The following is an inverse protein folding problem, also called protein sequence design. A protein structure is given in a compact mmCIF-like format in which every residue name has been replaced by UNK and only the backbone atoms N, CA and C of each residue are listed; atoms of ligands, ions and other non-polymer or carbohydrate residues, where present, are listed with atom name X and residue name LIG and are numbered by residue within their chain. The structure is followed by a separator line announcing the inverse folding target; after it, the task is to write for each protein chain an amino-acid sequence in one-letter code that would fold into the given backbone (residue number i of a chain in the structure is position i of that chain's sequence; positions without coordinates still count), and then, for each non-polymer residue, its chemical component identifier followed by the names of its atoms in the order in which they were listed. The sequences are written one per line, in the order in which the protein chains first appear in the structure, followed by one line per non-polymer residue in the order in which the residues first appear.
data_IF_743385600831
#
_entry.id   IF_743385600831
#
_cell.length_a   1.000
_cell.length_b   1.000
_cell.length_c   1.000
_cell.angle_alpha   90.00
_cell.angle_beta   90.00
_cell.angle_gamma   90.00
#
_symmetry.space_group_name_H-M   'P 1'
#
loop_
_entity.id
_entity.type
_entity.pdbx_description
1 polymer ?
#
# COMPACT_ATOMS: atom_id res chain seq x y z
N UNK A 1 17.73 -5.94 -29.33
CA UNK A 1 17.49 -5.29 -28.02
C UNK A 1 18.52 -4.61 -27.44
N UNK A 2 18.70 -4.00 -26.77
CA UNK A 2 20.44 -3.48 -26.04
C UNK A 2 20.03 -4.54 -24.93
N UNK A 3 21.49 -5.24 -24.37
CA UNK A 3 21.96 -6.04 -23.57
C UNK A 3 21.46 -5.69 -22.50
N UNK A 4 20.74 -6.10 -21.45
CA UNK A 4 20.40 -5.16 -20.54
C UNK A 4 21.06 -6.19 -18.82
N UNK A 5 21.75 -7.15 -19.25
CA UNK A 5 22.28 -7.82 -18.29
C UNK A 5 23.62 -7.79 -17.69
N UNK A 6 23.95 -6.64 -17.42
CA UNK A 6 24.19 -6.33 -16.90
C UNK A 6 24.23 -5.15 -15.44
N UNK A 7 22.78 -4.37 -15.86
CA UNK A 7 21.94 -3.63 -15.06
C UNK A 7 20.73 -4.49 -14.22
N UNK A 8 20.71 -5.37 -14.65
CA UNK A 8 19.87 -6.80 -13.92
C UNK A 8 20.84 -7.20 -12.68
N UNK A 9 22.01 -7.67 -12.75
CA UNK A 9 23.23 -7.74 -12.21
C UNK A 9 23.21 -6.28 -11.03
N UNK A 10 23.52 -5.62 -11.19
CA UNK A 10 23.61 -3.78 -10.92
C UNK A 10 22.48 -3.32 -9.66
N UNK A 11 21.60 -4.54 -9.96
CA UNK A 11 20.16 -4.57 -8.94
C UNK A 11 19.78 -5.15 -8.24
N UNK A 12 20.33 -6.25 -8.37
CA UNK A 12 20.02 -7.66 -7.53
C UNK A 12 20.87 -7.28 -6.46
N UNK A 13 22.42 -6.54 -6.77
CA UNK A 13 23.58 -6.54 -6.17
C UNK A 13 23.06 -5.40 -4.78
N UNK A 14 22.58 -4.46 -5.79
CA UNK A 14 21.61 -3.42 -4.69
C UNK A 14 21.09 -4.21 -3.49
N UNK A 15 19.39 -4.30 -4.17
CA UNK A 15 19.11 -5.56 -3.57
C UNK A 15 19.69 -6.21 -2.16
N UNK A 16 20.79 -7.43 -2.92
CA UNK A 16 21.77 -7.72 -1.96
C UNK A 16 21.90 -6.78 -0.50
N UNK A 17 22.49 -5.70 -0.62
CA UNK A 17 23.28 -5.46 -0.19
C UNK A 17 22.32 -4.23 0.70
N UNK A 18 21.15 -3.81 0.56
CA UNK A 18 20.10 -3.27 1.29
C UNK A 18 19.17 -4.45 2.08
N UNK A 19 19.35 -6.07 1.85
CA UNK A 19 19.23 -7.17 2.80
C UNK A 19 17.86 -7.60 2.38
N UNK A 20 17.38 -6.79 1.30
CA UNK A 20 15.92 -7.63 1.26
C UNK A 20 15.63 -8.38 0.11
N UNK A 21 16.94 -8.86 -0.20
CA UNK A 21 17.44 -9.89 -1.47
C UNK A 21 18.34 -10.80 -0.92
N UNK A 22 17.48 -12.44 -0.42
CA UNK A 22 18.34 -13.34 0.40
C UNK A 22 18.70 -14.40 -0.15
N UNK A 23 17.09 -15.01 -1.04
CA UNK A 23 17.29 -16.45 -1.59
C UNK A 23 18.44 -16.04 -2.74
N UNK A 24 19.08 -16.93 -3.19
CA UNK A 24 19.58 -17.18 -4.60
C UNK A 24 19.05 -17.40 -5.51
N UNK A 25 17.93 -17.93 -5.14
CA UNK A 25 16.91 -18.09 -6.21
C UNK A 25 15.90 -17.08 -6.51
N UNK A 26 15.62 -16.12 -5.90
CA UNK A 26 14.93 -14.91 -6.19
C UNK A 26 16.11 -13.74 -6.62
N UNK A 27 17.36 -14.45 -6.11
CA UNK A 27 18.35 -13.62 -7.24
C UNK A 27 18.65 -14.09 -8.33
N UNK A 28 18.38 -14.97 -9.20
CA UNK A 28 18.49 -15.56 -10.02
C UNK A 28 16.75 -14.93 -11.23
N UNK A 29 15.64 -15.09 -10.28
CA UNK A 29 14.78 -14.31 -11.42
C UNK A 29 15.40 -12.89 -11.23
N UNK A 30 15.87 -12.09 -10.23
CA UNK A 30 15.88 -10.81 -11.00
C UNK A 30 16.94 -10.28 -11.35
N UNK A 31 17.81 -11.12 -12.04
CA UNK A 31 19.07 -11.76 -13.36
C UNK A 31 18.44 -11.92 -13.95
N UNK A 32 17.42 -12.43 -14.11
CA UNK A 32 16.74 -13.14 -15.50
C UNK A 32 15.91 -12.64 -16.25
N UNK A 33 14.86 -11.77 -15.73
CA UNK A 33 13.23 -10.78 -15.93
C UNK A 33 14.15 -9.36 -16.18
N UNK A 34 13.95 -9.15 -17.43
CA UNK A 34 13.93 -7.85 -18.14
C UNK A 34 12.89 -6.71 -17.11
N UNK A 35 13.48 -5.95 -16.56
CA UNK A 35 12.07 -4.96 -15.57
C UNK A 35 11.65 -4.10 -16.78
N UNK A 36 12.47 -3.79 -17.75
CA UNK A 36 12.67 -2.56 -19.12
C UNK A 36 11.50 -2.67 -19.88
N UNK A 37 11.00 -3.77 -20.18
CA UNK A 37 10.02 -4.63 -20.80
C UNK A 37 8.45 -4.20 -20.27
N UNK A 38 8.33 -4.46 -19.00
CA UNK A 38 7.21 -4.04 -18.05
C UNK A 38 7.24 -2.51 -17.82
N UNK A 39 7.65 -1.45 -18.30
CA UNK A 39 7.51 -0.32 -18.66
C UNK A 39 6.82 0.26 -19.74
N UNK A 40 6.46 -0.56 -20.89
CA UNK A 40 5.65 -0.13 -21.74
C UNK A 40 4.38 0.49 -21.80
N UNK A 41 3.63 1.90 -22.19
CA UNK A 41 4.38 2.45 -23.44
C UNK A 41 5.03 3.81 -22.64
N UNK A 42 5.42 3.56 -21.41
CA UNK A 42 6.15 4.79 -20.61
C UNK A 42 6.08 5.09 -19.35
N UNK A 43 6.84 6.15 -18.67
CA UNK A 43 6.49 6.48 -17.22
C UNK A 43 6.61 7.44 -17.28
N UNK A 44 5.84 7.99 -15.94
CA UNK A 44 6.18 9.31 -15.36
C UNK A 44 7.06 9.38 -13.97
N UNK A 45 7.59 10.92 -13.97
CA UNK A 45 8.39 10.50 -13.23
C UNK A 45 8.25 12.32 -12.22
N UNK A 46 8.87 12.78 -11.19
CA UNK A 46 8.58 13.53 -10.36
C UNK A 46 8.76 14.66 -11.28
N UNK A 47 8.32 15.91 -11.54
CA UNK A 47 8.89 17.22 -11.76
C UNK A 47 9.50 18.02 -11.01
N UNK A 48 9.59 17.99 -9.78
CA UNK A 48 9.90 18.63 -8.64
C UNK A 48 8.98 20.27 -8.15
N UNK A 49 7.64 20.15 -9.01
CA UNK A 49 7.10 21.35 -8.89
C UNK A 49 5.81 20.16 -8.62
N UNK A 50 5.44 19.46 -8.25
CA UNK A 50 4.28 18.65 -7.84
C UNK A 50 3.78 18.54 -9.04
N UNK A 51 4.36 18.10 -10.56
CA UNK A 51 3.47 17.95 -11.63
C UNK A 51 4.48 16.51 -11.89
N UNK A 52 3.97 15.66 -13.15
CA UNK A 52 4.78 14.70 -13.72
C UNK A 52 5.23 15.15 -15.39
N UNK A 53 6.41 14.66 -15.00
CA UNK A 53 7.23 15.00 -16.13
C UNK A 53 7.09 12.99 -16.97
N UNK A 54 6.72 13.10 -18.80
CA UNK A 54 6.16 11.91 -19.42
C UNK A 54 7.90 11.58 -19.75
N UNK A 55 7.74 10.04 -19.59
CA UNK A 55 9.02 9.51 -20.45
C UNK A 55 8.45 8.42 -21.29
N UNK A 56 8.07 8.62 -22.47
CA UNK A 56 7.75 7.84 -23.43
C UNK A 56 8.63 6.58 -23.61
N UNK A 57 8.26 5.43 -23.84
CA UNK A 57 9.69 4.32 -24.30
C UNK A 57 9.58 4.80 -25.70
N UNK A 58 8.87 5.10 -26.65
CA UNK A 58 9.59 5.85 -27.84
C UNK A 58 9.81 6.96 -28.32
N UNK A 59 11.13 6.99 -28.54
CA UNK A 59 11.46 8.42 -28.87
C UNK A 59 12.66 8.89 -27.13
N UNK A 60 12.41 7.95 -26.61
CA UNK A 60 13.63 8.07 -25.36
C UNK A 60 15.06 6.90 -25.50
N UNK A 61 16.25 7.63 -25.76
CA UNK A 61 17.54 7.33 -26.02
C UNK A 61 17.53 6.07 -24.91
N UNK A 62 17.96 4.71 -26.13
CA UNK A 62 18.11 3.30 -24.95
C UNK A 62 18.42 3.33 -23.60
N UNK A 63 20.11 4.09 -24.00
CA UNK A 63 20.57 4.28 -22.63
C UNK A 63 19.44 5.34 -21.17
N UNK A 64 18.95 5.66 -21.70
CA UNK A 64 18.52 6.96 -21.02
C UNK A 64 17.68 5.32 -20.10
N UNK A 65 16.43 4.81 -21.00
CA UNK A 65 15.30 4.37 -21.00
C UNK A 65 15.88 3.03 -19.98
N UNK A 66 17.25 2.43 -20.30
CA UNK A 66 17.79 1.15 -19.45
C UNK A 66 17.74 1.97 -18.26
N UNK A 67 18.49 2.94 -18.00
CA UNK A 67 19.24 3.80 -16.98
C UNK A 67 17.47 3.91 -16.06
N UNK A 68 16.45 4.07 -16.45
CA UNK A 68 15.34 4.78 -15.59
C UNK A 68 14.63 3.38 -15.16
N UNK A 69 14.61 2.30 -16.08
CA UNK A 69 14.01 0.87 -15.99
C UNK A 69 15.15 0.46 -14.65
N UNK A 70 15.88 0.89 -14.22
CA UNK A 70 16.55 0.03 -13.44
C UNK A 70 17.12 0.90 -12.10
N UNK A 71 16.49 2.33 -12.02
CA UNK A 71 16.39 2.83 -10.89
C UNK A 71 15.15 2.17 -9.66
N UNK A 72 16.10 2.52 -8.50
CA UNK A 72 15.34 1.58 -6.86
C UNK A 72 14.35 2.79 -6.28
N UNK A 73 13.81 3.30 -7.77
CA UNK A 73 12.42 4.33 -7.51
C UNK A 73 10.93 3.72 -7.79
N UNK A 74 9.85 3.96 -7.64
CA UNK A 74 8.88 3.56 -8.41
C UNK A 74 8.41 4.62 -9.30
N UNK A 75 8.07 3.61 -10.16
CA UNK A 75 7.85 4.32 -12.25
C UNK A 75 6.58 4.44 -12.05
N UNK A 76 5.77 5.42 -11.79
CA UNK A 76 4.43 5.99 -12.03
C UNK A 76 4.16 5.50 -13.53
N UNK A 77 3.17 4.15 -14.38
CA UNK A 77 2.49 3.80 -15.70
C UNK A 77 1.60 4.66 -15.89
N UNK A 78 0.74 4.96 -14.82
CA UNK A 78 -0.47 5.47 -15.10
C UNK A 78 -1.11 6.69 -14.11
N UNK A 79 -1.53 7.74 -14.56
CA UNK A 79 -2.13 8.94 -14.37
C UNK A 79 -3.54 8.41 -14.16
N UNK A 80 -4.37 8.97 -13.24
CA UNK A 80 -5.96 9.19 -13.46
C UNK A 80 -7.19 8.33 -13.95
N UNK A 81 -6.17 7.10 -13.34
CA UNK A 81 -7.09 5.83 -14.34
C UNK A 81 -6.88 5.32 -16.05
N UNK A 82 -6.27 6.00 -16.71
CA UNK A 82 -6.47 6.22 -18.15
C UNK A 82 -5.22 6.92 -18.77
N UNK A 83 -4.73 7.78 -18.12
CA UNK A 83 -3.49 8.37 -18.97
C UNK A 83 -1.75 7.87 -18.74
N UNK A 84 -1.48 7.43 -19.87
CA UNK A 84 0.14 7.11 -20.03
C UNK A 84 0.71 7.94 -20.63
N UNK A 85 2.30 7.70 -20.51
CA UNK A 85 3.14 8.84 -20.48
C UNK A 85 3.42 9.29 -22.19
N UNK A 86 3.14 8.14 -23.34
CA UNK A 86 3.03 8.19 -24.71
C UNK A 86 1.84 9.29 -25.48
N UNK A 87 0.83 9.71 -24.43
CA UNK A 87 -0.29 10.39 -24.68
C UNK A 87 -0.23 11.95 -24.35
N UNK A 88 1.71 12.19 -23.84
CA UNK A 88 1.28 13.47 -23.12
C UNK A 88 2.89 14.08 -23.97
N UNK A 89 2.83 15.60 -24.50
CA UNK A 89 3.98 16.10 -24.78
C UNK A 89 4.79 17.21 -23.31
N UNK A 90 4.65 16.86 -22.66
CA UNK A 90 4.78 17.97 -21.38
C UNK A 90 4.53 17.25 -20.02
N UNK A 91 4.57 18.16 -18.96
CA UNK A 91 4.41 17.77 -17.66
C UNK A 91 2.94 18.13 -17.59
N UNK A 92 2.26 17.16 -16.62
CA UNK A 92 1.03 16.91 -16.00
C UNK A 92 0.79 16.86 -14.77
N UNK A 93 -0.51 17.46 -14.14
CA UNK A 93 -0.88 16.79 -13.26
C UNK A 93 -1.70 15.40 -13.03
N UNK A 94 -2.16 15.06 -11.98
CA UNK A 94 -2.80 13.62 -12.40
C UNK A 94 -2.15 12.88 -10.90
N UNK A 95 -3.26 12.06 -10.29
CA UNK A 95 -2.99 11.09 -9.91
C UNK A 95 -2.75 9.80 -9.89
N UNK A 96 -1.57 9.13 -9.30
CA UNK A 96 -0.85 7.68 -9.74
C UNK A 96 -1.88 6.99 -9.18
N UNK A 97 -2.19 6.21 -10.66
CA UNK A 97 -3.45 5.13 -10.42
C UNK A 97 -2.90 3.50 -10.46
N UNK A 98 -1.48 3.25 -10.94
CA UNK A 98 -0.54 2.23 -11.46
C UNK A 98 0.95 2.51 -11.32
N UNK A 99 1.73 2.13 -11.11
CA UNK A 99 3.27 1.91 -10.77
C UNK A 99 4.35 0.55 -10.88
N UNK A 100 5.38 0.46 -11.31
CA UNK A 100 6.11 -0.11 -11.07
C UNK A 100 6.75 0.45 -9.70
N UNK A 101 6.56 -0.67 -8.63
CA UNK A 101 6.85 -0.52 -7.21
C UNK A 101 8.56 -0.60 -7.26
N UNK A 102 8.88 0.28 -6.79
CA UNK A 102 10.60 0.37 -5.87
C UNK A 102 10.75 -1.67 -5.77
N UNK A 103 12.13 -2.08 -6.53
CA UNK A 103 12.34 -3.01 -6.57
C UNK A 103 12.54 -3.90 -5.16
N UNK A 104 13.44 -2.60 -4.26
CA UNK A 104 13.45 -2.57 -3.11
C UNK A 104 12.28 -3.24 -2.39
N UNK A 105 11.32 -2.68 -2.44
CA UNK A 105 9.40 -3.47 -1.48
C UNK A 105 9.36 -4.25 -2.13
N UNK A 106 9.31 -4.13 -3.30
CA UNK A 106 8.26 -5.63 -4.03
C UNK A 106 9.42 -7.14 -3.83
N UNK A 107 10.65 -6.82 -4.32
CA UNK A 107 11.40 -8.11 -3.97
C UNK A 107 11.29 -8.39 -1.99
N UNK A 108 11.49 -7.32 -0.83
CA UNK A 108 11.21 -7.58 -0.27
C UNK A 108 9.93 -8.12 0.61
N UNK A 109 9.19 -7.93 0.00
CA UNK A 109 7.86 -8.52 -0.18
C UNK A 109 7.47 -10.14 -0.47
N UNK A 110 8.20 -10.17 -1.92
CA UNK A 110 8.68 -11.63 -1.87
C UNK A 110 9.36 -12.67 -1.78
N UNK A 111 10.37 -12.16 -0.86
CA UNK A 111 10.96 -12.43 -0.10
C UNK A 111 10.25 -13.26 1.44
N UNK A 112 9.73 -12.38 1.91
CA UNK A 112 9.17 -12.29 2.95
C UNK A 112 7.55 -13.11 2.91
N UNK A 113 7.12 -13.19 1.69
CA UNK A 113 6.28 -14.55 1.03
C UNK A 113 6.27 -15.98 1.46
N UNK A 114 7.92 -16.24 1.64
CA UNK A 114 8.11 -17.74 1.86
C UNK A 114 7.46 -18.73 0.84
N UNK A 115 7.54 -18.27 -0.27
CA UNK A 115 7.06 -19.14 -1.53
C UNK A 115 7.88 -19.97 -1.59
N UNK A 116 7.61 -21.45 -1.59
CA UNK A 116 8.28 -22.73 -2.45
C UNK A 116 8.11 -23.26 -3.84
N UNK A 117 8.31 -24.30 -3.94
CA UNK A 117 8.69 -24.76 -5.13
C UNK A 117 7.48 -25.43 -4.74
N UNK A 118 6.26 -25.36 -5.86
CA UNK A 118 5.20 -26.29 -6.10
C UNK A 118 3.99 -25.07 -5.46
N UNK A 119 4.05 -24.27 -4.62
CA UNK A 119 3.21 -23.54 -4.03
C UNK A 119 2.65 -22.58 -5.23
N UNK A 120 1.29 -22.28 -5.17
CA UNK A 120 0.38 -21.71 -5.88
C UNK A 120 0.01 -20.29 -5.01
N UNK A 121 0.66 -19.44 -6.32
CA UNK A 121 0.74 -18.01 -5.58
C UNK A 121 -0.54 -17.43 -6.34
N UNK A 122 -1.75 -16.36 -5.62
CA UNK A 122 -2.48 -15.28 -6.00
C UNK A 122 -2.23 -13.59 -5.56
N UNK A 123 -1.60 -13.50 -6.47
CA UNK A 123 -1.24 -11.71 -6.53
C UNK A 123 -2.14 -10.82 -6.89
N UNK A 124 -2.06 -9.98 -5.82
CA UNK A 124 -3.13 -8.52 -6.11
C UNK A 124 -2.99 -7.46 -6.75
N UNK A 125 -3.04 -6.80 -7.48
CA UNK A 125 -2.67 -5.90 -8.45
C UNK A 125 -1.26 -6.01 -9.14
N UNK A 126 -2.00 -6.79 -10.56
CA UNK A 126 -0.15 -7.02 -11.32
C UNK A 126 0.36 -5.96 -11.58
N UNK A 127 -0.58 -4.98 -11.84
CA UNK A 127 -0.19 -3.45 -11.91
C UNK A 127 1.15 -3.50 -13.57
N UNK A 128 2.12 -3.32 -13.34
CA UNK A 128 3.40 -3.57 -14.18
C UNK A 128 3.27 -5.37 -15.20
N UNK A 129 2.96 -5.99 -13.66
CA UNK A 129 3.40 -7.79 -14.14
C UNK A 129 4.67 -7.84 -13.59
N UNK A 130 5.86 -6.70 -13.43
CA UNK A 130 6.96 -7.01 -13.05
C UNK A 130 7.30 -8.45 -11.89
N UNK A 131 6.46 -7.78 -10.78
CA UNK A 131 6.92 -8.88 -9.71
C UNK A 131 5.87 -10.02 -9.91
N UNK A 132 4.59 -10.59 -11.31
CA UNK A 132 4.41 -11.44 -11.58
C UNK A 132 5.26 -12.36 -12.01
N UNK A 133 6.15 -11.95 -13.34
CA UNK A 133 7.14 -12.09 -13.59
C UNK A 133 8.36 -12.91 -12.63
N UNK A 134 8.60 -12.14 -11.73
CA UNK A 134 9.92 -12.75 -11.15
C UNK A 134 9.22 -13.80 -10.24
N UNK A 135 8.00 -14.14 -9.60
CA UNK A 135 7.16 -15.62 -9.52
C UNK A 135 6.75 -16.17 -10.11
N UNK A 136 6.50 -15.59 -11.81
CA UNK A 136 6.84 -16.83 -12.69
C UNK A 136 8.13 -17.79 -12.83
N UNK A 137 9.46 -16.95 -13.01
CA UNK A 137 10.64 -17.38 -12.66
C UNK A 137 11.10 -18.40 -11.94
N UNK A 138 10.32 -18.04 -10.83
CA UNK A 138 10.97 -18.74 -9.36
C UNK A 138 9.84 -19.64 -8.96
N UNK A 139 8.59 -19.73 -9.44
CA UNK A 139 7.71 -20.69 -9.42
C UNK A 139 7.10 -21.42 -10.63
N UNK A 140 7.27 -20.98 -11.69
CA UNK A 140 6.43 -21.51 -12.56
C UNK A 140 5.30 -20.69 -12.90
N UNK A 141 5.31 -20.57 -14.31
CA UNK A 141 4.09 -19.38 -14.67
C UNK A 141 2.59 -20.19 -14.24
N UNK A 142 2.35 -21.45 -14.26
CA UNK A 142 1.40 -22.38 -14.01
C UNK A 142 0.61 -21.92 -12.68
N UNK A 143 2.27 -21.94 -11.70
CA UNK A 143 1.54 -21.71 -9.96
C UNK A 143 1.07 -20.36 -9.89
N UNK A 144 1.29 -18.91 -10.63
CA UNK A 144 1.26 -17.96 -10.63
C UNK A 144 -0.32 -17.46 -10.81
N UNK A 145 -0.93 -16.61 -10.51
CA UNK A 145 -2.13 -15.93 -10.94
C UNK A 145 -2.26 -14.46 -10.41
N UNK A 146 -2.90 -13.51 -11.37
CA UNK A 146 -2.41 -12.17 -10.54
C UNK A 146 -3.46 -11.53 -11.33
N UNK A 147 -4.15 -10.45 -10.31
CA UNK A 147 -5.57 -10.13 -10.77
C UNK A 147 -5.31 -8.58 -10.60
N UNK A 148 -5.41 -7.90 -12.07
CA UNK A 148 -5.50 -6.43 -12.37
C UNK A 148 -7.07 -5.62 -12.05
N UNK A 149 -7.32 -4.79 -12.14
CA UNK A 149 -8.90 -4.28 -11.65
C UNK A 149 -8.88 -3.21 -13.12
N UNK A 150 -8.31 -3.08 -13.75
CA UNK A 150 -7.86 -2.27 -14.91
C UNK A 150 -8.02 -2.93 -15.99
N UNK A 151 -8.95 -3.35 -16.75
CA UNK A 151 -8.43 -3.61 -18.42
C UNK A 151 -7.11 -3.36 -18.86
N UNK A 152 -6.90 -1.90 -19.07
CA UNK A 152 -6.17 -1.25 -20.21
C UNK A 152 -4.65 -1.95 -19.47
N UNK A 153 -4.32 -1.67 -18.09
CA UNK A 153 -3.26 -2.34 -17.59
C UNK A 153 -3.14 -3.67 -17.68
N UNK A 154 -3.88 -4.65 -17.14
CA UNK A 154 -4.31 -6.19 -17.08
C UNK A 154 -3.79 -6.30 -18.75
N UNK A 155 -4.16 -5.70 -19.64
CA UNK A 155 -3.64 -6.10 -21.23
C UNK A 155 -2.51 -5.79 -21.33
N UNK A 156 -1.32 -5.03 -20.62
CA UNK A 156 -0.34 -3.88 -21.24
C UNK A 156 0.54 -5.33 -19.94
N UNK A 157 0.55 -5.23 -19.21
CA UNK A 157 1.00 -6.43 -18.32
C UNK A 157 0.95 -7.59 -18.71
N UNK A 158 -0.16 -8.25 -19.75
CA UNK A 158 -0.14 -9.72 -19.94
C UNK A 158 0.98 -9.82 -21.61
N UNK A 159 0.76 -8.56 -21.96
CA UNK A 159 1.76 -8.67 -23.16
C UNK A 159 3.50 -8.69 -22.65
N UNK A 160 3.32 -7.66 -21.75
CA UNK A 160 5.21 -7.80 -21.58
C UNK A 160 5.33 -8.99 -20.89
N UNK A 161 4.44 -9.67 -19.81
CA UNK A 161 4.89 -11.08 -19.41
C UNK A 161 4.89 -12.17 -20.54
N UNK A 162 4.07 -12.22 -21.47
CA UNK A 162 4.43 -12.85 -23.05
C UNK A 162 5.67 -12.40 -23.67
N UNK A 163 5.78 -11.23 -23.54
CA UNK A 163 7.05 -10.53 -24.22
C UNK A 163 8.43 -11.27 -23.59
N UNK A 164 8.49 -11.26 -22.38
CA UNK A 164 9.63 -11.78 -21.17
C UNK A 164 9.43 -13.46 -20.89
N UNK A 165 8.80 -14.55 -21.60
CA UNK A 165 8.51 -15.65 -21.77
C UNK A 165 7.68 -16.61 -21.32
N UNK A 166 6.70 -15.34 -20.06
CA UNK A 166 5.95 -15.91 -19.52
C UNK A 166 4.09 -15.92 -20.01
N UNK A 167 3.95 -16.88 -19.72
CA UNK A 167 1.76 -16.87 -20.32
C UNK A 167 1.64 -17.61 -18.91
N UNK A 168 1.11 -16.99 -18.04
CA UNK A 168 0.45 -17.08 -16.74
C UNK A 168 -1.04 -16.54 -16.55
N UNK A 169 -1.97 -16.60 -15.57
CA UNK A 169 -2.58 -15.92 -15.19
C UNK A 169 -3.44 -15.36 -14.89
N UNK A 170 -3.56 -14.04 -15.92
CA UNK A 170 -3.82 -12.73 -15.96
C UNK A 170 -4.78 -12.19 -15.99
N UNK A 171 -5.76 -12.35 -15.06
CA UNK A 171 -7.10 -12.16 -14.30
C UNK A 171 -7.76 -10.04 -14.61
N UNK A 172 -8.12 -10.21 -15.50
CA UNK A 172 -8.83 -8.72 -14.92
C UNK A 172 -10.50 -8.62 -14.06
N UNK A 173 -10.29 -7.80 -13.05
CA UNK A 173 -11.48 -8.09 -11.72
C UNK A 173 -10.63 -7.25 -10.91
N UNK A 174 -12.02 -7.29 -10.16
CA UNK A 174 -12.04 -6.70 -8.57
C UNK A 174 -10.91 -8.32 -7.70
N UNK A 175 -9.46 -7.59 -7.11
CA UNK A 175 -8.59 -8.47 -6.79
C UNK A 175 -9.08 -8.48 -4.85
N UNK A 176 -10.12 -7.62 -4.46
CA UNK A 176 -10.52 -7.74 -3.34
C UNK A 176 -11.64 -8.98 -3.15
N UNK A 177 -11.88 -9.54 -4.70
CA UNK A 177 -12.92 -10.59 -4.35
C UNK A 177 -11.67 -11.95 -4.40
N UNK A 178 -10.27 -11.61 -5.05
CA UNK A 178 -9.55 -12.81 -5.16
C UNK A 178 -9.61 -13.44 -6.53
N UNK A 179 -9.52 -14.86 -6.76
CA UNK A 179 -9.56 -16.07 -8.07
C UNK A 179 -9.86 -17.22 -7.74
N UNK A 180 -11.44 -17.50 -7.20
CA UNK A 180 -11.77 -18.42 -6.74
C UNK A 180 -11.60 -19.96 -7.70
N UNK A 181 -11.37 -19.47 -8.92
CA UNK A 181 -11.56 -20.59 -9.90
C UNK A 181 -9.87 -21.21 -9.12
N UNK A 182 -9.22 -20.88 -9.46
CA UNK A 182 -7.73 -21.41 -9.24
C UNK A 182 -7.66 -21.91 -7.43
N UNK A 183 -8.23 -21.16 -6.48
CA UNK A 183 -8.19 -21.29 -5.38
C UNK A 183 -8.09 -23.40 -4.49
N UNK A 184 -7.58 -24.11 -4.06
CA UNK A 184 -6.45 -23.16 -2.35
C UNK A 184 -5.10 -22.61 -3.49
N UNK A 185 -5.27 -21.30 -2.71
CA UNK A 185 -3.63 -20.33 -2.61
C UNK A 185 -3.30 -20.91 -1.60
N UNK A 186 -1.81 -21.49 -1.66
CA UNK A 186 -0.55 -21.49 -1.24
C UNK A 186 0.03 -20.01 -0.08
N UNK A 187 -0.30 -18.82 -1.14
CA UNK A 187 0.45 -17.74 -0.38
C UNK A 187 -0.03 -16.75 -1.59
N UNK A 188 -0.83 -15.69 -0.33
CA UNK A 188 -1.46 -14.69 -1.57
C UNK A 188 -0.58 -13.24 -0.72
N UNK A 189 -0.67 -12.32 -2.01
CA UNK A 189 0.05 -11.15 -1.68
C UNK A 189 -0.49 -10.15 -2.78
N UNK A 190 -0.35 -8.71 -1.52
CA UNK A 190 -1.08 -7.72 -2.41
C UNK A 190 0.34 -6.51 -2.60
N UNK A 191 0.26 -6.62 -3.89
CA UNK A 191 0.71 -5.39 -4.19
C UNK A 191 0.11 -4.23 -4.75
N UNK A 192 -1.09 -3.98 -4.01
CA UNK A 192 -1.38 -2.54 -3.43
C UNK A 192 -1.75 -2.69 -2.22
N UNK A 193 -2.65 -1.69 -1.59
CA UNK A 193 -2.70 -1.30 -0.23
C UNK A 193 -4.21 -1.58 -0.09
N UNK A 194 -4.64 -2.25 0.96
CA UNK A 194 -6.23 -2.75 1.04
C UNK A 194 -6.36 -1.61 2.80
N UNK A 195 -7.72 -1.43 3.19
CA UNK A 195 -8.28 -1.12 4.45
C UNK A 195 -8.10 -1.79 5.54
N UNK A 196 -8.35 -3.41 4.85
CA UNK A 196 -7.84 -4.39 5.87
C UNK A 196 -7.72 -5.84 4.70
N UNK A 197 -7.34 -7.02 5.59
CA UNK A 197 -7.01 -7.99 4.41
C UNK A 197 -8.75 -8.43 4.03
N UNK A 198 -9.24 -8.75 2.97
CA UNK A 198 -10.22 -9.16 2.39
C UNK A 198 -10.46 -10.90 3.51
N UNK A 199 -11.88 -10.88 3.79
CA UNK A 199 -11.64 -12.64 4.15
C UNK A 199 -12.18 -13.38 2.96
N UNK A 200 -12.56 -13.05 1.80
CA UNK A 200 -11.75 -14.09 0.33
C UNK A 200 -10.97 -14.30 0.24
N UNK A 201 -9.85 -13.76 0.82
CA UNK A 201 -8.07 -14.03 0.60
C UNK A 201 -8.09 -14.69 1.40
N UNK A 202 -8.70 -15.10 2.83
CA UNK A 202 -8.37 -15.92 3.62
C UNK A 202 -9.06 -17.51 3.37
N UNK A 203 -10.27 -16.98 2.91
CA UNK A 203 -11.06 -18.23 2.30
C UNK A 203 -10.51 -19.55 1.01
N UNK A 204 -9.73 -18.10 0.18
CA UNK A 204 -9.31 -18.93 -0.59
C UNK A 204 -7.60 -19.38 -0.17
N UNK A 205 -7.14 -19.30 0.86
CA UNK A 205 -5.79 -19.83 1.10
C UNK A 205 -6.16 -20.80 1.81
N UNK A 206 -5.18 -22.19 1.06
CA UNK A 206 -4.95 -23.21 2.42
C UNK A 206 -4.76 -23.01 3.09
N UNK A 207 -5.02 -24.00 4.52
CA UNK A 207 -4.40 -23.92 5.84
C UNK A 207 -3.27 -24.43 5.87
N UNK A 208 -2.34 -23.37 6.82
CA UNK A 208 -0.60 -23.00 6.74
C UNK A 208 -0.38 -21.99 5.87
N UNK A 209 -0.95 -21.61 5.09
CA UNK A 209 -1.15 -21.01 3.66
C UNK A 209 -0.48 -19.16 4.41
N UNK A 210 -0.01 -18.34 3.58
CA UNK A 210 0.26 -17.14 3.72
C UNK A 210 -0.58 -16.27 3.22
N UNK A 211 -0.94 -15.10 3.83
CA UNK A 211 -1.32 -14.03 3.19
C UNK A 211 -0.44 -12.27 3.45
N UNK A 212 -0.16 -12.18 2.63
CA UNK A 212 0.76 -10.97 2.58
C UNK A 212 0.23 -9.58 1.98
N UNK A 213 0.12 -8.17 2.85
CA UNK A 213 -0.63 -7.27 2.08
C UNK A 213 -0.50 -6.11 2.90
N UNK A 214 -0.04 -4.62 2.66
CA UNK A 214 -0.56 -3.83 3.26
C UNK A 214 -1.31 -3.21 3.61
N UNK A 215 -1.87 -3.45 5.08
CA UNK A 215 -2.88 -2.76 5.46
C UNK A 215 -3.01 -1.19 6.07
N UNK A 216 -4.20 -0.84 5.61
CA UNK A 216 -4.92 0.53 6.70
C UNK A 216 -4.37 1.87 5.16
N UNK A 217 -4.74 3.00 5.14
CA UNK A 217 -3.81 3.79 3.94
C UNK A 217 -5.21 5.34 4.00
N UNK A 218 -5.79 5.38 4.35
CA UNK A 218 -6.80 6.15 5.29
C UNK A 218 -5.88 7.73 5.18
N UNK A 219 -4.79 7.32 6.53
CA UNK A 219 -3.96 7.97 6.87
C UNK A 219 -2.58 7.77 6.19
N UNK A 220 -2.06 9.00 5.73
CA UNK A 220 -0.47 9.03 5.13
C UNK A 220 0.16 8.43 5.79
N UNK A 221 0.89 7.78 5.24
CA UNK A 221 2.16 7.15 6.48
C UNK A 221 1.45 6.32 7.27
N UNK A 222 0.78 5.79 8.07
CA UNK A 222 -0.29 4.90 8.52
C UNK A 222 -0.07 3.66 8.10
N UNK A 223 0.54 3.39 7.59
CA UNK A 223 -0.13 1.31 6.81
C UNK A 223 1.19 0.71 7.24
N UNK A 224 0.75 -0.57 7.52
CA UNK A 224 1.56 -1.72 7.71
C UNK A 224 1.88 -3.13 6.62
N UNK A 225 3.08 -3.69 6.70
CA UNK A 225 2.74 -4.27 6.19
C UNK A 225 1.79 -6.02 6.79
N UNK A 226 1.10 -6.36 6.72
CA UNK A 226 0.39 -7.75 7.22
C UNK A 226 0.67 -9.05 7.08
N UNK A 227 1.48 -9.48 7.61
CA UNK A 227 1.84 -11.26 7.21
C UNK A 227 1.15 -12.20 8.24
N UNK A 228 0.07 -12.78 8.05
CA UNK A 228 -0.75 -13.74 8.36
C UNK A 228 -0.56 -15.40 7.72
N UNK A 229 -0.57 -16.14 8.80
CA UNK A 229 -0.94 -17.52 8.51
C UNK A 229 -2.68 -18.05 8.96
N UNK A 230 -2.99 -18.62 7.82
CA UNK A 230 -4.60 -18.90 7.61
C UNK A 230 -4.35 -20.45 8.31
N UNK A 231 -5.46 -20.86 9.30
CA UNK A 231 -5.96 -21.91 10.00
C UNK A 231 -6.50 -22.58 9.82
N UNK A 232 -6.68 -23.87 9.92
CA UNK A 232 -8.08 -25.15 9.89
C UNK A 232 -9.29 -24.62 10.17
N UNK A 233 -8.94 -23.85 10.64
CA UNK A 233 -10.92 -23.22 11.26
C UNK A 233 -10.83 -21.80 10.56
N UNK A 234 -10.36 -21.70 9.39
CA UNK A 234 -10.67 -20.58 8.50
C UNK A 234 -10.61 -19.22 9.33
N UNK A 235 -9.68 -19.18 10.27
CA UNK A 235 -9.18 -17.55 10.91
C UNK A 235 -7.69 -17.75 10.31
N UNK A 236 -7.23 -16.30 10.30
CA UNK A 236 -5.88 -16.00 9.78
C UNK A 236 -5.49 -15.28 11.78
N UNK A 237 -3.81 -15.41 11.75
CA UNK A 237 -3.09 -15.13 12.85
C UNK A 237 -1.65 -14.45 12.29
N UNK A 238 -1.00 -13.87 12.53
CA UNK A 238 -0.02 -13.13 12.73
C UNK A 238 0.19 -11.49 12.99
N UNK A 239 1.15 -10.97 12.54
CA UNK A 239 1.28 -9.50 12.97
C UNK A 239 1.24 -8.53 11.54
N UNK A 240 1.77 -7.30 12.04
CA UNK A 240 2.23 -6.13 11.01
C UNK A 240 4.17 -6.65 12.02
N UNK A 241 4.50 -7.05 10.12
CA UNK A 241 6.00 -7.02 10.68
C UNK A 241 6.51 -6.02 9.57
N UNK A 242 6.25 -4.62 9.77
CA UNK A 242 7.09 -3.57 9.31
C UNK A 242 6.02 -2.52 8.96
N UNK A 243 7.16 -1.15 8.33
CA UNK A 243 6.11 -0.13 7.89
C UNK A 243 5.97 -0.47 6.18
N UNK A 244 4.65 -0.05 5.55
CA UNK A 244 5.00 -0.01 3.91
C UNK A 244 4.02 0.68 3.25
N UNK A 245 3.86 0.83 1.97
CA UNK A 245 3.29 1.42 1.66
C UNK A 245 2.89 1.49 0.40
N UNK A 246 1.60 1.95 -0.72
CA UNK A 246 1.33 1.40 -1.72
C UNK A 246 0.02 2.05 -1.67
N UNK A 247 -0.07 2.29 -3.26
CA UNK A 247 -1.71 3.19 -3.54
C UNK A 247 -2.72 1.84 -3.31
N UNK A 248 -3.83 2.51 -2.96
CA UNK A 248 -4.78 1.73 -2.35
C UNK A 248 -5.78 0.96 -3.44
N UNK A 249 -5.95 -0.22 -3.10
CA UNK A 249 -6.82 -0.82 -4.20
C UNK A 249 -7.85 -0.17 -4.69
N UNK A 250 -8.36 -0.25 -5.80
CA UNK A 250 -8.98 0.53 -6.60
C UNK A 250 -10.48 1.12 -6.06
N UNK A 251 -10.81 0.23 -6.06
CA UNK A 251 -12.65 0.06 -5.38
C UNK A 251 -12.58 0.93 -3.64
N UNK A 252 -11.56 0.93 -2.92
CA UNK A 252 -11.01 1.53 -1.68
C UNK A 252 -10.10 2.98 -1.57
N UNK A 253 -9.80 3.25 -2.66
CA UNK A 253 -8.83 4.53 -3.14
C UNK A 253 -9.85 5.61 -2.69
N UNK A 254 -8.84 6.46 -1.54
CA UNK A 254 -9.92 7.44 -1.24
C UNK A 254 -9.73 8.99 -2.35
N UNK A 255 -10.75 9.27 -2.72
CA UNK A 255 -11.32 10.58 -3.43
C UNK A 255 -11.13 11.84 -2.75
N UNK A 256 -10.66 12.45 -3.78
CA UNK A 256 -10.12 13.92 -3.28
C UNK A 256 -11.49 14.31 -2.23
N UNK A 257 -11.25 14.53 -0.94
CA UNK A 257 -11.91 15.06 -0.24
C UNK A 257 -13.26 16.07 -0.83
N UNK A 258 -13.95 15.97 -1.70
CA UNK A 258 -15.42 16.65 -1.63
C UNK A 258 -15.69 17.62 -1.15
N UNK A 259 -16.13 18.85 -0.33
CA UNK A 259 -16.71 20.03 0.47
C UNK A 259 -16.21 20.98 0.92
N UNK A 260 -16.65 21.83 1.49
CA UNK A 260 -16.18 23.24 2.50
C UNK A 260 -15.97 22.39 3.54
N UNK A 261 -14.87 22.40 4.23
CA UNK A 261 -14.40 21.53 5.28
C UNK A 261 -14.32 22.97 6.36
N UNK A 262 -14.86 23.82 5.88
CA UNK A 262 -14.74 25.43 7.13
C UNK A 262 -16.19 24.99 7.13
N UNK A 263 -17.23 25.14 6.50
CA UNK A 263 -18.73 24.63 7.10
C UNK A 263 -19.10 23.58 7.69
N UNK A 264 -18.37 22.21 7.47
CA UNK A 264 -18.42 21.07 8.52
C UNK A 264 -17.69 21.51 9.57
N UNK A 265 -16.90 21.97 9.96
CA UNK A 265 -15.87 22.62 11.05
C UNK A 265 -16.55 23.79 12.08
N UNK A 266 -17.64 24.31 11.38
CA UNK A 266 -18.08 25.54 11.66
C UNK A 266 -18.62 25.29 13.51
N UNK A 267 -19.15 24.26 13.62
CA UNK A 267 -20.41 23.92 14.39
C UNK A 267 -19.62 23.07 15.63
N UNK A 268 -18.93 22.85 16.57
CA UNK A 268 -18.14 21.89 17.06
C UNK A 268 -18.91 21.70 18.39
N UNK A 269 -19.12 20.57 18.97
CA UNK A 269 -20.30 20.17 20.48
C UNK A 269 -18.81 20.45 21.45
N UNK A 270 -17.79 20.32 21.03
CA UNK A 270 -16.91 20.08 21.92
C UNK A 270 -15.44 21.48 21.57
N UNK A 271 -14.94 22.03 22.46
CA UNK A 271 -13.46 22.35 22.21
C UNK A 271 -12.63 22.64 24.22
N UNK A 272 -11.64 21.94 23.42
CA UNK A 272 -10.76 21.92 24.90
C UNK A 272 -9.12 21.98 24.68
N UNK A 273 -8.46 21.65 25.33
CA UNK A 273 -6.65 21.71 25.14
C UNK A 273 -6.27 20.22 25.17
N UNK A 274 -5.66 19.37 24.36
CA UNK A 274 -5.16 18.60 23.97
C UNK A 274 -4.03 18.19 24.64
N UNK A 275 -3.85 16.78 25.47
CA UNK A 275 -3.27 16.71 26.02
C UNK A 275 -1.82 16.24 25.17
N UNK A 276 -2.07 15.81 23.73
CA UNK A 276 -1.01 15.32 22.95
C UNK A 276 -0.70 15.99 22.09
N UNK A 277 -0.04 16.68 20.80
CA UNK A 277 0.15 16.93 19.82
C UNK A 277 0.13 16.51 18.72
N UNK A 278 -0.95 17.13 17.73
CA UNK A 278 -1.49 16.13 16.65
C UNK A 278 -0.28 16.05 15.58
N UNK A 279 0.38 16.49 15.54
CA UNK A 279 1.85 16.73 15.06
C UNK A 279 2.78 15.18 15.01
N UNK A 280 2.08 14.39 16.27
CA UNK A 280 2.33 12.97 16.25
C UNK A 280 2.21 12.29 15.17
N UNK A 281 0.91 12.41 14.57
CA UNK A 281 -0.08 11.75 13.34
C UNK A 281 1.23 12.29 11.98
N UNK A 282 2.14 12.93 12.32
CA UNK A 282 3.21 12.89 10.45
C UNK A 282 3.84 11.71 11.12
N UNK A 283 4.17 11.27 12.14
CA UNK A 283 4.56 10.01 12.27
C UNK A 283 4.13 8.91 12.05
N UNK A 284 4.78 7.73 11.89
CA UNK A 284 4.36 6.68 11.10
C UNK A 284 3.76 5.42 12.57
N UNK A 285 4.00 5.40 13.28
CA UNK A 285 3.25 4.41 14.10
C UNK A 285 2.19 4.95 14.84
N UNK A 286 2.52 6.32 15.36
CA UNK A 286 1.18 6.72 15.94
C UNK A 286 0.06 7.14 14.79
N UNK A 287 0.61 7.40 13.08
CA UNK A 287 -0.71 7.86 11.97
C UNK A 287 -1.36 6.02 12.08
N UNK A 288 -0.31 4.88 12.30
CA UNK A 288 -1.12 3.37 12.06
C UNK A 288 -1.90 3.70 13.52
N UNK A 289 -1.50 3.54 14.56
CA UNK A 289 -2.62 3.41 15.68
C UNK A 289 -3.70 4.44 15.63
N UNK A 290 -3.37 5.50 15.26
CA UNK A 290 -4.70 6.39 15.12
C UNK A 290 -5.88 6.08 13.98
N UNK A 291 -5.47 5.18 13.11
CA UNK A 291 -6.07 4.26 11.85
C UNK A 291 -6.72 3.30 12.87
N UNK A 292 -6.05 2.57 13.59
CA UNK A 292 -7.24 1.55 14.22
C UNK A 292 -8.01 2.07 15.31
N UNK A 293 -7.69 3.08 16.09
CA UNK A 293 -8.61 3.83 16.77
C UNK A 293 -9.64 4.50 16.01
N UNK A 294 -9.69 5.12 14.78
CA UNK A 294 -10.88 5.58 14.11
C UNK A 294 -10.58 5.45 12.54
N UNK A 295 -10.96 3.85 12.23
CA UNK A 295 -10.58 3.72 10.78
C UNK A 295 -11.50 4.45 9.82
N UNK A 296 -12.51 4.43 10.17
CA UNK A 296 -13.40 5.80 8.94
C UNK A 296 -12.67 7.45 8.88
N UNK A 297 -11.61 7.60 9.65
CA UNK A 297 -11.15 9.16 9.90
C UNK A 297 -10.10 9.45 8.83
N UNK A 298 -9.83 10.18 8.14
CA UNK A 298 -8.89 10.63 7.26
C UNK A 298 -7.83 11.75 7.63
N UNK A 299 -7.01 12.12 7.87
CA UNK A 299 -5.84 12.99 8.23
C UNK A 299 -6.16 14.46 6.42
N UNK A 300 -6.23 15.49 6.74
CA UNK A 300 -6.85 16.18 6.13
C UNK A 300 -5.97 17.66 6.36
N UNK A 301 -4.93 17.80 5.86
CA UNK A 301 -3.78 19.03 6.00
C UNK A 301 -4.33 19.94 5.01
N UNK A 302 -4.47 21.32 5.92
CA UNK A 302 -4.84 22.12 4.86
C UNK A 302 -3.83 24.08 5.22
N UNK A 303 -3.91 24.67 4.59
CA UNK A 303 -3.34 26.14 5.06
C UNK A 303 -4.58 26.94 5.09
N UNK A 304 -4.73 27.45 6.34
CA UNK A 304 -5.25 28.76 6.16
C UNK A 304 -5.05 30.28 5.06
N UNK A 305 -5.58 31.24 4.62
CA UNK A 305 -5.81 32.25 4.12
C UNK A 305 -4.72 33.08 4.58
N UNK A 306 -4.41 33.16 5.60
CA UNK A 306 -3.30 33.93 6.57
C UNK A 306 -1.84 32.69 6.43
N UNK A 307 -1.41 31.58 5.99
CA UNK A 307 -0.16 30.83 5.80
C UNK A 307 -0.36 29.69 7.19
N UNK A 308 -1.59 30.15 8.30
CA UNK A 308 -1.32 29.53 9.15
C UNK A 308 -1.64 27.26 8.70
N UNK A 309 -0.72 26.30 9.65
CA UNK A 309 -1.26 24.80 9.44
C UNK A 309 -2.29 24.87 9.55
N UNK A 310 -3.50 23.86 9.26
CA UNK A 310 -4.67 23.63 9.25
C UNK A 310 -4.38 21.96 9.32
N UNK A 311 -4.87 21.76 10.47
CA UNK A 311 -5.00 19.69 10.61
C UNK A 311 -6.54 19.59 10.99
N UNK A 312 -7.15 18.83 10.37
CA UNK A 312 -8.18 18.50 10.68
C UNK A 312 -8.62 16.42 10.32
N UNK A 313 -9.03 15.96 11.31
CA UNK A 313 -9.63 14.71 11.37
C UNK A 313 -11.26 14.50 10.23
N UNK A 314 -11.38 13.95 9.52
CA UNK A 314 -12.85 13.51 8.91
C UNK A 314 -12.97 12.79 8.86
N UNK A 315 -13.90 11.86 9.63
CA UNK A 315 -15.32 10.64 9.13
C UNK A 315 -16.61 10.87 8.41
N UNK A 316 -16.19 11.64 6.90
CA UNK A 316 -17.33 11.68 6.16
C UNK A 316 -18.28 10.91 6.12
N UNK A 317 -18.35 9.42 6.43
CA UNK A 317 -19.73 8.88 6.58
C UNK A 317 -20.08 8.58 7.92
N UNK A 318 -19.66 9.31 9.02
CA UNK A 318 -20.39 8.70 9.74
C UNK A 318 -20.27 10.53 10.53
N UNK A 319 -20.26 11.46 9.57
CA UNK A 319 -20.53 12.81 9.69
C UNK A 319 -19.77 13.87 11.44
N UNK A 320 -18.20 13.28 11.78
CA UNK A 320 -17.62 13.36 12.68
C UNK A 320 -16.24 13.94 12.31
N UNK A 321 -15.94 15.17 12.67
CA UNK A 321 -14.48 15.60 12.73
C UNK A 321 -13.74 16.27 14.07
N UNK A 322 -12.75 16.39 13.76
CA UNK A 322 -11.66 17.09 14.74
C UNK A 322 -10.98 17.87 13.86
N UNK A 323 -10.59 19.55 14.51
CA UNK A 323 -10.04 20.59 13.98
C UNK A 323 -8.94 20.75 15.45
N UNK A 324 -7.54 21.17 14.61
CA UNK A 324 -6.76 21.72 15.62
C UNK A 324 -6.17 23.08 15.42
N UNK A 325 -5.89 23.70 16.34
CA UNK A 325 -5.41 25.31 16.51
C UNK A 325 -4.46 25.05 17.19
N UNK A 326 -3.06 25.60 16.97
CA UNK A 326 -1.96 26.05 17.57
C UNK A 326 -2.58 27.22 18.66
N UNK A 327 -1.89 27.16 19.59
CA UNK A 327 -2.17 28.19 21.00
C UNK A 327 -0.77 29.00 21.04
N UNK A 328 0.40 28.60 20.23
CA UNK A 328 1.52 29.18 20.93
C UNK A 328 2.31 28.06 21.75
N UNK A 329 4.01 28.43 21.92
CA UNK A 329 4.38 27.70 22.82
C UNK A 329 4.31 26.09 22.72
N UNK A 330 3.68 25.62 21.70
CA UNK A 330 3.49 23.72 21.63
C UNK A 330 1.80 23.22 22.04
N UNK A 331 1.13 24.36 22.72
CA UNK A 331 0.34 24.07 23.17
C UNK A 331 -1.30 23.85 21.88
N UNK A 332 -1.73 22.95 21.62
CA UNK A 332 -2.83 22.72 20.96
C UNK A 332 -4.00 22.86 21.62
N UNK A 333 -5.35 23.10 21.21
CA UNK A 333 -6.69 22.86 21.08
C UNK A 333 -7.22 22.26 20.24
N UNK A 334 -7.98 21.13 20.44
CA UNK A 334 -9.20 20.41 20.03
C UNK A 334 -10.74 20.83 19.91
N UNK A 335 -11.18 21.28 18.48
CA UNK A 335 -12.57 21.52 18.46
C UNK A 335 -13.17 20.22 17.92
N UNK A 336 -14.32 19.30 18.37
CA UNK A 336 -14.97 18.15 17.97
C UNK A 336 -16.19 18.64 17.67
N UNK A 337 -16.70 17.52 16.23
CA UNK A 337 -18.47 17.44 16.44
C UNK A 337 -18.72 16.10 15.85
N UNK A 338 -19.94 15.81 15.60
CA UNK A 338 -20.56 14.75 15.16
C UNK A 338 -20.43 13.68 16.54
N UNK A 339 -21.16 12.51 15.78
CA UNK A 339 -21.28 11.23 16.77
C UNK A 339 -20.29 10.15 17.27
N UNK A 340 -19.06 10.76 16.53
CA UNK A 340 -18.37 10.31 17.50
C UNK A 340 -16.88 11.45 17.25
N UNK A 341 -16.37 11.18 18.96
CA UNK A 341 -15.24 12.19 19.61
C UNK A 341 -13.86 11.47 18.60
N UNK A 342 -13.42 11.99 17.60
CA UNK A 342 -12.63 11.07 16.75
C UNK A 342 -10.67 11.45 17.41
N UNK A 343 -10.72 12.81 17.76
CA UNK A 343 -9.55 12.91 18.39
C UNK A 343 -9.47 12.08 19.90
N UNK A 344 -10.60 11.76 20.59
CA UNK A 344 -10.68 11.24 22.37
C UNK A 344 -9.64 10.22 21.66
N UNK A 345 -10.07 9.28 21.03
CA UNK A 345 -10.41 7.70 21.18
C UNK A 345 -8.57 8.00 20.23
N UNK A 346 -8.41 8.66 19.32
CA UNK A 346 -6.87 8.57 18.83
C UNK A 346 -6.60 9.31 20.13
N UNK A 347 -6.55 10.19 20.86
CA UNK A 347 -5.45 10.49 21.65
C UNK A 347 -5.13 9.26 22.58
N UNK A 348 -6.41 8.90 22.88
CA UNK A 348 -6.20 7.42 23.88
C UNK A 348 -5.49 6.71 24.03
N UNK A 349 -5.74 6.53 22.69
CA UNK A 349 -4.68 5.18 21.41
C UNK A 349 -2.99 5.48 21.96
N UNK A 350 -3.41 7.11 21.64
CA UNK A 350 -1.71 7.51 21.19
C UNK A 350 -0.72 7.40 23.04
N UNK A 351 -2.07 8.07 23.47
CA UNK A 351 -1.69 7.98 25.06
C UNK A 351 -1.59 6.90 26.06
N UNK A 352 -2.09 5.76 25.56
CA UNK A 352 -2.00 4.02 25.99
C UNK A 352 -0.53 3.83 25.42
N UNK A 353 -0.03 3.80 24.11
CA UNK A 353 0.91 3.70 23.48
C UNK A 353 2.24 4.52 23.91
N UNK A 354 1.77 5.26 24.20
CA UNK A 354 3.25 5.53 25.07
C UNK A 354 3.46 5.38 26.52
N UNK A 355 2.34 5.05 27.37
CA UNK A 355 2.58 4.70 28.50
C UNK A 355 3.20 3.28 28.43
N UNK A 356 2.80 2.51 27.42
CA UNK A 356 3.59 1.30 27.18
C UNK A 356 5.14 1.54 26.85
N UNK A 357 5.52 2.40 26.20
CA UNK A 357 7.55 2.57 26.21
C UNK A 357 7.48 2.77 25.02
N UNK A 358 6.10 3.16 23.91
CA UNK A 358 6.14 3.11 22.68
C UNK A 358 6.69 1.78 21.90
N UNK A 359 5.76 0.90 22.04
CA UNK A 359 6.28 -0.63 21.25
C UNK A 359 6.22 -0.15 19.69
N UNK A 360 7.03 -0.90 19.01
CA UNK A 360 7.18 -0.83 17.29
C UNK A 360 6.16 -1.10 17.01
N UNK A 361 5.79 -0.68 15.72
CA UNK A 361 5.10 -1.77 14.86
C UNK A 361 5.14 -2.93 14.63
N UNK A 362 6.00 -3.85 14.71
CA UNK A 362 6.30 -4.99 14.85
C UNK A 362 5.75 -5.56 15.64
N UNK A 363 5.21 -4.96 17.09
CA UNK A 363 4.77 -5.74 17.80
C UNK A 363 3.24 -5.84 17.81
N UNK A 364 2.73 -5.16 16.91
CA UNK A 364 1.14 -5.32 16.47
C UNK A 364 0.79 -6.83 16.01
N UNK A 365 -0.16 -7.19 17.21
CA UNK A 365 -0.29 -8.90 16.35
C UNK A 365 -1.67 -8.86 15.89
N UNK A 366 -2.28 -8.87 14.83
CA UNK A 366 -3.58 -9.44 14.16
C UNK A 366 -3.57 -10.81 14.21
N UNK A 367 -5.33 -10.52 14.13
CA UNK A 367 -6.11 -11.64 13.80
C UNK A 367 -7.54 -11.52 13.29
N UNK A 368 -7.61 -12.44 12.21
CA UNK A 368 -8.71 -11.90 11.26
C UNK A 368 -9.76 -13.67 11.26
N UNK A 369 -10.78 -13.09 11.38
CA UNK A 369 -12.44 -13.88 11.51
C UNK A 369 -13.11 -13.13 10.53
N UNK A 370 -14.10 -14.21 9.88
CA UNK A 370 -15.04 -14.00 9.37
C UNK A 370 -16.34 -12.95 9.52
N UNK A 371 -16.00 -12.29 10.83
CA UNK A 371 -16.71 -11.34 11.58
C UNK A 371 -16.04 -9.88 12.34
N UNK A 372 -14.44 -10.68 11.89
CA UNK A 372 -14.12 -8.87 12.55
C UNK A 372 -12.04 -9.12 12.15
N UNK A 373 -11.73 -8.24 12.23
CA UNK A 373 -10.33 -8.10 12.41
C UNK A 373 -10.02 -7.82 13.87
N UNK A 374 -8.98 -8.32 14.68
CA UNK A 374 -8.13 -7.58 15.99
C UNK A 374 -7.03 -7.75 15.88
N UNK A 375 -6.55 -6.36 16.08
CA UNK A 375 -5.34 -5.61 16.90
C UNK A 375 -4.83 -5.67 17.54
N UNK A 376 -3.57 -6.17 18.13
CA UNK A 376 -3.76 -6.05 19.67
C UNK A 376 -1.78 -5.91 19.62
N UNK A 377 -1.82 -5.33 21.40
CA UNK A 377 -0.20 -5.04 21.38
C UNK A 377 -0.54 -6.23 22.14
N UNK A 378 0.69 -7.54 22.45
CA UNK A 378 0.32 -8.29 23.55
C UNK A 378 1.14 -7.28 24.91
N UNK A 379 0.53 -7.92 25.72
CA UNK A 379 0.60 -7.12 26.97
C UNK A 379 -0.07 -5.67 27.85
N UNK A 380 -0.45 -5.40 26.44
CA UNK A 380 -0.97 -3.80 27.01
C UNK A 380 -2.64 -3.87 26.41
N UNK A 381 -3.77 -4.23 27.33
CA UNK A 381 -5.25 -4.25 27.20
C UNK A 381 -5.63 -3.38 26.55
N UNK A 382 -5.41 -2.06 26.35
CA UNK A 382 -5.70 -0.99 26.31
C UNK A 382 -5.53 -0.48 24.54
N UNK A 383 -4.26 -0.90 24.34
CA UNK A 383 -3.66 -1.48 23.00
C UNK A 383 -4.27 -2.68 22.23
N UNK A 384 -5.85 -2.64 21.83
CA UNK A 384 -6.76 -4.00 21.39
C UNK A 384 -7.71 -2.77 20.66
N UNK A 385 -7.86 -2.75 19.64
CA UNK A 385 -8.98 -2.54 18.73
C UNK A 385 -9.46 -3.92 18.04
N UNK A 386 -10.80 -3.91 17.92
CA UNK A 386 -12.00 -4.93 17.37
C UNK A 386 -12.78 -4.23 16.02
N UNK A 387 -12.08 -4.52 15.04
CA UNK A 387 -12.91 -4.03 13.97
C UNK A 387 -14.16 -4.94 13.20
N UNK A 388 -15.10 -4.89 13.64
CA UNK A 388 -16.37 -5.79 13.09
C UNK A 388 -16.50 -5.76 11.70
N UNK A 389 -17.42 -6.69 10.97
CA UNK A 389 -17.21 -7.30 9.47
C UNK A 389 -19.11 -7.00 9.78
N UNK A 390 -19.42 -5.91 9.62
CA UNK A 390 -21.70 -5.60 9.65
C UNK A 390 -21.89 -6.15 8.28
#
# INVERSE_FOLDING_TARGET
MTDTTPQRRALADRLVRAGVLVSPRWRAAVEAVPRELFLSPGVFLPAGDGRWRPVPETGTASAEWTRIAYLDESLTTQLDGRLTADRVGGPVDGSPTSSSTTPVTVVDMIEKLEAADGHRVLEIGTGSGYSSALMCHRLGEDNITTVEVDPAVAARADAALEAAGYSTWTVTGDGLLGHPRRAPYDRVIATCAVRRIPYAWVRQTAPGGIVLATVGGTWNYGTGLAKVTVADDGTAEGGIIGPSSFMQARSQADLPFTGDLSARTAYADSERETSLSPLLLEEWMPAFLAQLAAPGARLIRATSAEGGRLLNLVDADRESFASFTEKGGGSWTVRQGGPLALWDAVEQALSAWQDARRPGIDTVRLRITREAHTYQIEGHPALRWQHRLG
#
